data_IF_791901237470
#
_entry.id   IF_791901237470
#
_cell.length_a   1.000
_cell.length_b   1.000
_cell.length_c   1.000
_cell.angle_alpha   90.00
_cell.angle_beta   90.00
_cell.angle_gamma   90.00
#
_symmetry.space_group_name_H-M   'P 1'
#
loop_
_entity.id
_entity.type
_entity.pdbx_description
1 polymer ?
#
# COMPACT_ATOMS: atom_id res chain seq x y z
N UNK A 1 -14.70 21.30 -5.75
CA UNK A 1 -14.05 20.39 -5.27
C UNK A 1 -14.20 18.91 -5.76
N UNK A 2 -13.66 18.07 -6.56
CA UNK A 2 -14.20 16.94 -7.14
C UNK A 2 -13.60 15.89 -7.11
N UNK A 3 -12.98 15.44 -6.00
CA UNK A 3 -12.03 14.57 -4.76
C UNK A 3 -13.07 13.23 -4.14
N UNK A 4 -12.76 12.15 -4.62
CA UNK A 4 -13.70 11.07 -3.70
C UNK A 4 -13.09 11.03 -2.22
N UNK A 5 -12.58 11.40 -1.82
CA UNK A 5 -11.87 11.41 -0.32
C UNK A 5 -12.18 11.73 1.08
N UNK A 6 -12.21 11.08 1.95
CA UNK A 6 -12.92 11.58 3.50
C UNK A 6 -12.64 13.22 3.37
N UNK A 7 -11.15 13.13 3.94
CA UNK A 7 -10.22 14.37 4.79
C UNK A 7 -9.20 14.02 3.89
N UNK A 8 -8.08 15.07 3.69
CA UNK A 8 -7.12 15.12 2.97
C UNK A 8 -5.94 14.56 3.52
N UNK A 9 -5.96 14.59 5.13
CA UNK A 9 -5.19 14.04 5.75
C UNK A 9 -5.05 12.46 6.50
N UNK A 10 -6.08 11.95 5.54
CA UNK A 10 -6.02 10.51 5.56
C UNK A 10 -6.53 9.99 4.41
N UNK A 11 -5.91 10.51 3.15
CA UNK A 11 -6.81 9.73 2.22
C UNK A 11 -5.75 8.80 1.61
N UNK A 12 -4.29 9.05 2.32
CA UNK A 12 -3.72 7.62 1.77
C UNK A 12 -3.67 6.67 2.47
N UNK A 13 -4.19 6.68 4.26
CA UNK A 13 -4.16 5.72 4.51
C UNK A 13 -5.70 5.32 4.26
N UNK A 14 -6.63 5.91 4.11
CA UNK A 14 -8.21 5.27 2.97
C UNK A 14 -7.83 4.51 2.14
N UNK A 15 -6.99 4.59 1.57
CA UNK A 15 -6.74 3.85 0.16
C UNK A 15 -5.50 2.76 0.83
N UNK A 16 -4.48 2.43 1.30
CA UNK A 16 -3.78 1.42 2.29
C UNK A 16 -4.85 0.28 2.74
N UNK A 17 -6.12 0.88 3.86
CA UNK A 17 -7.31 0.08 4.32
C UNK A 17 -7.28 -0.09 3.30
N UNK A 18 -8.28 0.29 1.71
CA UNK A 18 -9.16 -0.31 0.74
C UNK A 18 -8.04 -1.32 0.51
N UNK A 19 -6.91 -0.88 0.15
CA UNK A 19 -5.90 -1.93 -0.78
C UNK A 19 -5.90 -3.68 -0.09
N UNK A 20 -6.26 -2.99 1.81
CA UNK A 20 -5.81 -5.23 2.08
C UNK A 20 -6.97 -5.45 2.28
N UNK A 21 -7.63 -4.50 2.31
CA UNK A 21 -9.31 -5.50 1.90
C UNK A 21 -9.45 -5.85 0.54
N UNK A 22 -9.44 -5.58 -0.34
CA UNK A 22 -8.97 -5.83 -1.73
C UNK A 22 -8.05 -6.96 -1.93
N UNK A 23 -7.40 -7.02 -2.04
CA UNK A 23 -5.87 -7.84 -1.99
C UNK A 23 -5.72 -8.70 -1.07
N UNK A 24 -5.85 -9.96 -0.41
CA UNK A 24 -5.28 -10.79 0.63
C UNK A 24 -4.04 -11.29 0.56
N UNK A 25 -3.92 -11.60 -0.46
CA UNK A 25 -2.22 -11.78 -0.90
C UNK A 25 -1.42 -10.59 -0.85
N UNK A 26 -1.64 -9.59 -0.23
CA UNK A 26 -0.88 -8.81 0.26
C UNK A 26 -0.61 -8.53 1.89
N UNK A 27 0.07 -8.20 2.51
CA UNK A 27 0.21 -7.41 4.24
C UNK A 27 0.33 -5.90 3.50
N UNK A 28 -0.71 -5.42 4.57
CA UNK A 28 -0.26 -3.58 4.13
C UNK A 28 -0.31 -3.52 5.60
N UNK A 29 0.60 -2.79 6.10
CA UNK A 29 0.79 -1.70 6.96
C UNK A 29 0.83 -0.56 6.93
N UNK A 30 -0.22 0.25 7.56
CA UNK A 30 -1.19 1.64 6.69
C UNK A 30 -0.32 2.45 7.59
N UNK A 31 0.00 2.08 8.84
CA UNK A 31 0.82 3.00 9.46
C UNK A 31 1.91 3.56 9.32
N UNK A 32 3.10 2.20 9.10
CA UNK A 32 4.06 2.30 8.13
C UNK A 32 4.55 2.50 6.70
N UNK A 33 2.94 2.61 5.72
CA UNK A 33 2.56 2.90 4.94
C UNK A 33 3.44 1.50 4.24
N UNK A 34 3.57 0.20 4.20
CA UNK A 34 4.48 -0.23 3.39
C UNK A 34 3.18 -1.78 3.11
N UNK A 35 3.51 -1.58 1.84
CA UNK A 35 2.66 -3.04 1.21
C UNK A 35 3.82 -4.09 0.77
N UNK A 36 3.50 -5.11 1.70
CA UNK A 36 4.67 -6.66 1.08
C UNK A 36 3.95 -7.52 0.82
N UNK A 37 4.28 -8.30 -0.14
CA UNK A 37 3.94 -9.24 -0.49
C UNK A 37 3.51 -10.37 0.58
N UNK A 38 2.34 -11.01 1.10
CA UNK A 38 1.93 -12.14 1.81
C UNK A 38 2.80 -13.27 1.96
N UNK A 39 3.62 -13.72 1.18
CA UNK A 39 4.30 -15.10 1.25
C UNK A 39 5.89 -14.56 1.30
N UNK A 40 6.09 -12.99 1.59
CA UNK A 40 7.85 -12.85 2.23
C UNK A 40 7.93 -12.86 3.75
N UNK A 41 9.03 -13.02 3.73
CA UNK A 41 9.89 -13.48 3.30
C UNK A 41 10.02 -14.83 2.34
N UNK A 42 11.07 -14.52 1.33
CA UNK A 42 10.85 -15.70 0.52
C UNK A 42 12.49 -16.49 0.57
N UNK A 43 12.76 -17.49 1.29
CA UNK A 43 14.48 -17.83 1.78
C UNK A 43 14.68 -18.16 0.96
N UNK A 44 16.29 -17.82 0.86
CA UNK A 44 16.99 -17.99 -0.52
C UNK A 44 16.55 -17.11 -1.73
N UNK A 45 15.96 -16.27 -1.86
CA UNK A 45 16.13 -15.19 -2.94
C UNK A 45 16.38 -13.74 -2.21
N UNK A 46 16.93 -13.09 -3.57
CA UNK A 46 16.71 -11.59 -3.38
C UNK A 46 15.41 -10.51 -3.06
N UNK A 47 15.51 -9.79 -1.90
CA UNK A 47 14.32 -8.88 -1.92
C UNK A 47 14.53 -7.99 -2.86
N UNK A 48 13.17 -7.35 -3.46
CA UNK A 48 13.75 -6.42 -4.03
C UNK A 48 12.08 -5.05 -3.64
N UNK A 49 12.37 -3.91 -2.99
CA UNK A 49 11.64 -2.81 -2.75
C UNK A 49 12.25 -1.73 -3.42
N UNK A 50 11.02 -1.02 -3.76
CA UNK A 50 10.82 0.54 -4.24
C UNK A 50 9.93 1.11 -3.52
N UNK A 51 9.61 2.42 -3.45
CA UNK A 51 8.55 3.32 -2.83
C UNK A 51 8.75 4.87 -3.19
N UNK A 52 7.79 5.46 -3.36
CA UNK A 52 7.45 6.82 -3.87
C UNK A 52 6.45 7.92 -2.81
N UNK A 53 6.23 8.91 -3.37
CA UNK A 53 5.03 9.37 -2.51
C UNK A 53 3.91 9.10 -3.56
N UNK A 54 2.25 9.01 -2.98
CA UNK A 54 1.15 8.52 -3.31
C UNK A 54 0.73 9.56 -3.94
N UNK A 55 -0.17 8.86 -5.04
CA UNK A 55 -0.83 9.75 -6.35
C UNK A 55 0.14 9.68 -7.92
N UNK A 56 0.35 8.50 -7.51
CA UNK A 56 1.07 7.83 -8.60
C UNK A 56 0.66 6.18 -9.08
N UNK A 57 -0.64 5.99 -8.57
CA UNK A 57 -0.58 4.35 -8.40
C UNK A 57 -1.46 4.40 -9.94
N UNK A 58 -0.91 3.05 -10.43
CA UNK A 58 -0.62 1.62 -9.65
C UNK A 58 1.04 1.94 -9.53
N UNK A 59 1.53 2.83 -9.12
CA UNK A 59 2.89 2.82 -8.91
C UNK A 59 3.27 3.21 -7.86
N UNK A 60 3.97 2.15 -6.70
CA UNK A 60 5.13 1.32 -7.20
C UNK A 60 4.40 -0.24 -6.81
#
# INVERSE_FOLDING_TARGET
MKMLINVPETAVADALRGMAVAHPELTVDVEGRVVVRRDAPVAGKVGLVSGGGSGHEPLH
#
